data_IF_702609857008
#
_entry.id   IF_702609857008
#
_cell.length_a   1.000
_cell.length_b   1.000
_cell.length_c   1.000
_cell.angle_alpha   90.00
_cell.angle_beta   90.00
_cell.angle_gamma   90.00
#
_symmetry.space_group_name_H-M   'P 1'
#
loop_
_entity.id
_entity.type
_entity.pdbx_description
1 polymer ?
#
# COMPACT_ATOMS: atom_id res chain seq x y z
N UNK A 1 7.43 -7.15 -9.33
CA UNK A 1 6.75 -8.37 -9.10
C UNK A 1 5.95 -8.29 -7.83
N UNK A 2 4.62 -8.64 -8.30
CA UNK A 2 3.26 -8.22 -7.16
C UNK A 2 3.68 -9.56 -6.06
N UNK A 3 3.96 -8.72 -4.47
CA UNK A 3 3.87 -9.97 -3.97
C UNK A 3 1.78 -9.91 -3.34
N UNK A 4 1.44 -10.91 -3.57
CA UNK A 4 -0.02 -11.18 -2.84
C UNK A 4 0.42 -11.02 -0.79
N UNK A 5 -0.76 -10.16 -0.71
CA UNK A 5 -0.17 -9.69 0.78
C UNK A 5 -1.34 -11.06 1.00
N UNK A 6 -0.61 -11.84 2.02
CA UNK A 6 -1.88 -12.99 3.21
C UNK A 6 -2.10 -12.02 4.21
N UNK A 7 -3.46 -11.94 4.74
CA UNK A 7 -3.93 -11.66 5.51
C UNK A 7 -4.55 -12.38 6.64
N UNK A 8 -4.31 -12.34 8.03
CA UNK A 8 -4.45 -13.04 8.71
C UNK A 8 -5.17 -12.50 10.60
N UNK A 9 -6.01 -12.91 11.25
CA UNK A 9 -6.68 -12.61 11.96
C UNK A 9 -5.88 -12.57 13.02
N UNK A 10 -5.56 -11.21 14.16
CA UNK A 10 -4.85 -11.43 14.82
C UNK A 10 -5.30 -11.84 16.19
N UNK A 11 -6.45 -12.24 16.41
CA UNK A 11 -7.31 -13.05 17.17
C UNK A 11 -7.18 -14.43 17.48
N UNK A 12 -7.54 -15.23 16.25
CA UNK A 12 -7.10 -16.54 16.30
C UNK A 12 -6.28 -17.12 15.19
N UNK A 13 -5.36 -16.18 14.50
CA UNK A 13 -4.30 -16.78 13.43
C UNK A 13 -5.02 -17.02 12.08
N UNK A 14 -6.11 -17.47 12.21
CA UNK A 14 -6.97 -17.70 11.02
C UNK A 14 -7.01 -16.69 9.88
N UNK A 15 -7.32 -17.23 8.44
CA UNK A 15 -7.82 -16.03 7.52
C UNK A 15 -8.12 -15.15 7.39
N UNK A 16 -7.80 -14.01 6.75
CA UNK A 16 -8.97 -13.01 6.85
C UNK A 16 -9.63 -12.51 5.47
N UNK A 17 -10.58 -12.56 5.16
CA UNK A 17 -11.46 -12.08 3.67
C UNK A 17 -11.98 -10.95 3.50
N UNK A 18 -11.52 -10.10 2.77
CA UNK A 18 -11.60 -8.91 2.21
C UNK A 18 -13.27 -9.22 1.73
N UNK A 19 -13.95 -8.33 2.65
CA UNK A 19 -15.67 -7.84 2.67
C UNK A 19 -16.29 -6.74 1.71
N UNK A 20 -15.00 -6.10 1.42
CA UNK A 20 -15.48 -4.61 1.15
C UNK A 20 -13.70 -4.04 0.86
N UNK A 21 -14.08 -3.64 -0.34
CA UNK A 21 -12.91 -2.33 -0.12
C UNK A 21 -13.60 -0.72 -1.30
N UNK A 22 -12.82 -0.08 -0.35
CA UNK A 22 -13.31 1.69 -0.67
C UNK A 22 -11.67 2.14 -1.14
N UNK A 23 -11.93 2.95 -1.99
CA UNK A 23 -10.93 3.25 -2.69
C UNK A 23 -11.09 5.12 -2.67
N UNK A 24 -9.97 5.56 -2.36
CA UNK A 24 -9.60 7.29 -1.98
C UNK A 24 -8.86 7.52 -3.07
N UNK A 25 -9.56 8.63 -3.57
CA UNK A 25 -8.34 9.72 -4.54
C UNK A 25 -6.80 9.95 -4.03
N UNK A 26 -5.79 10.16 -4.74
CA UNK A 26 -4.64 9.68 -4.15
C UNK A 26 -3.66 8.11 -3.90
N UNK A 27 -4.49 7.14 -4.61
CA UNK A 27 -4.03 5.44 -4.38
C UNK A 27 -3.79 5.08 -3.14
N UNK A 28 -4.51 5.90 -2.32
CA UNK A 28 -5.12 5.25 -0.44
C UNK A 28 -6.39 4.61 -0.70
N UNK A 29 -6.74 3.28 -0.10
CA UNK A 29 -7.55 2.55 -0.16
C UNK A 29 -7.75 1.86 1.19
N UNK A 30 -9.72 1.56 1.57
CA UNK A 30 -9.26 0.74 2.79
C UNK A 30 -10.39 -0.22 2.87
N UNK A 31 -10.37 -1.40 3.55
CA UNK A 31 -10.51 -2.81 2.72
C UNK A 31 -10.93 -3.22 4.40
N UNK A 32 -12.95 -3.24 4.69
CA UNK A 32 -12.50 -4.22 5.58
C UNK A 32 -13.10 -5.67 5.13
N UNK A 33 -12.45 -6.44 6.21
CA UNK A 33 -11.66 -7.63 6.05
C UNK A 33 -12.30 -8.13 7.48
N UNK A 34 -12.71 -9.85 7.17
CA UNK A 34 -13.63 -10.50 8.02
C UNK A 34 -12.78 -12.05 8.44
N UNK A 35 -12.64 -12.16 9.46
CA UNK A 35 -12.59 -13.29 9.95
C UNK A 35 -12.82 -14.78 9.34
N UNK A 36 -12.00 -15.78 8.54
CA UNK A 36 -12.96 -16.94 8.01
C UNK A 36 -13.58 -17.28 9.31
N UNK A 37 -13.17 -17.62 10.44
CA UNK A 37 -13.54 -18.80 11.66
C UNK A 37 -14.89 -17.77 12.25
N UNK A 38 -16.05 -18.28 12.01
CA UNK A 38 -17.27 -18.29 12.48
C UNK A 38 -17.45 -18.13 14.19
N UNK A 39 -16.63 -18.61 14.21
CA UNK A 39 -16.65 -18.75 16.21
C UNK A 39 -15.70 -17.38 16.92
N UNK A 40 -14.90 -17.22 15.77
CA UNK A 40 -13.73 -15.64 15.84
C UNK A 40 -14.55 -14.64 15.71
N UNK A 41 -15.05 -14.33 14.34
CA UNK A 41 -15.92 -13.36 13.85
C UNK A 41 -15.39 -12.09 14.00
N UNK A 42 -14.08 -12.28 13.74
CA UNK A 42 -13.43 -10.44 14.25
C UNK A 42 -13.65 -9.92 12.60
N UNK A 43 -14.13 -8.82 12.86
CA UNK A 43 -14.05 -8.05 11.72
C UNK A 43 -13.27 -6.66 11.99
N UNK A 44 -11.98 -6.29 10.99
CA UNK A 44 -11.63 -5.52 11.03
C UNK A 44 -11.16 -4.73 9.90
N UNK A 45 -10.27 -2.98 9.82
CA UNK A 45 -10.52 -2.33 8.54
C UNK A 45 -8.68 -2.16 8.56
N UNK A 46 -8.23 -2.44 7.43
CA UNK A 46 -7.13 -2.18 7.04
C UNK A 46 -6.54 -1.27 5.33
N UNK A 47 -5.53 -0.41 5.88
CA UNK A 47 -5.17 0.74 4.98
C UNK A 47 -4.26 -0.26 4.11
N UNK A 48 -4.53 -0.08 2.45
CA UNK A 48 -4.36 -0.15 1.12
C UNK A 48 -3.55 0.98 0.85
N UNK A 49 -1.93 1.20 1.26
CA UNK A 49 -1.10 2.71 0.74
C UNK A 49 -0.60 1.94 -0.19
N UNK A 50 0.26 2.99 -1.13
CA UNK A 50 1.50 2.43 -2.23
C UNK A 50 2.50 3.15 -2.21
N UNK A 51 3.73 2.92 -1.48
CA UNK A 51 4.85 3.69 -1.22
C UNK A 51 5.95 3.89 -2.71
N UNK A 52 6.31 4.90 -3.64
CA UNK A 52 7.27 4.65 -4.29
C UNK A 52 8.36 5.36 -3.79
N UNK A 53 9.44 4.40 -3.88
CA UNK A 53 11.07 4.78 -3.61
C UNK A 53 11.73 5.53 -4.97
N UNK A 54 11.32 6.42 -4.93
CA UNK A 54 11.98 7.28 -6.24
C UNK A 54 13.95 7.21 -5.72
N UNK A 55 14.37 6.32 -6.41
CA UNK A 55 15.93 5.98 -6.58
C UNK A 55 16.58 7.59 -7.30
N UNK A 56 17.51 7.89 -6.50
CA UNK A 56 18.80 9.20 -7.65
C UNK A 56 18.61 8.53 -8.75
N UNK A 57 18.55 9.89 -9.57
CA UNK A 57 19.18 9.33 -11.18
C UNK A 57 20.68 9.17 -10.71
N UNK A 58 21.40 8.26 -11.53
CA UNK A 58 22.37 7.93 -12.49
C UNK A 58 22.99 9.11 -13.21
N UNK A 59 22.30 9.32 -14.00
CA UNK A 59 22.45 10.07 -14.92
C UNK A 59 23.05 11.48 -14.08
N UNK A 60 24.05 12.21 -14.64
CA UNK A 60 25.29 13.27 -14.41
C UNK A 60 24.15 14.69 -14.68
N UNK A 61 24.16 15.74 -13.50
CA UNK A 61 23.16 16.98 -13.98
C UNK A 61 23.67 17.41 -15.37
N UNK A 62 22.86 17.19 -16.34
CA UNK A 62 23.50 18.04 -17.30
C UNK A 62 23.46 19.36 -17.45
N UNK A 63 24.64 19.38 -18.01
CA UNK A 63 25.59 20.46 -18.13
C UNK A 63 25.39 21.49 -19.17
N UNK A 64 24.12 22.16 -19.50
CA UNK A 64 23.56 23.26 -20.28
C UNK A 64 23.64 24.24 -19.16
N UNK A 65 24.81 24.60 -18.60
CA UNK A 65 25.02 25.89 -17.83
C UNK A 65 24.49 27.20 -19.29
N UNK A 66 23.78 27.62 -18.96
CA UNK A 66 23.57 29.19 -19.57
C UNK A 66 24.10 29.83 -18.36
N UNK A 67 25.22 30.54 -18.27
CA UNK A 67 25.63 31.43 -17.69
C UNK A 67 25.21 32.64 -17.99
N UNK A 68 24.03 33.59 -17.25
CA UNK A 68 24.04 34.35 -17.25
C UNK A 68 24.75 35.42 -16.60
N UNK A 69 25.77 36.01 -17.42
CA UNK A 69 26.72 36.42 -16.87
C UNK A 69 26.30 38.58 -16.22
N UNK A 70 27.28 38.48 -15.33
CA UNK A 70 26.84 39.77 -15.20
C UNK A 70 27.53 40.87 -15.81
#
# INVERSE_FOLDING_TARGET
MSRTQVIRCHCCGERGIIARREFFDGGRGEMIVRCSNPECGHVWVMVSEYSHTLKQSQLPPREDVHQCGN
#
